data_IF_539928311708
#
_entry.id   IF_539928311708
#
_cell.length_a   1.000
_cell.length_b   1.000
_cell.length_c   1.000
_cell.angle_alpha   90.00
_cell.angle_beta   90.00
_cell.angle_gamma   90.00
#
_symmetry.space_group_name_H-M   'P 1'
#
loop_
_entity.id
_entity.type
_entity.pdbx_description
1 polymer ?
#
# COMPACT_ATOMS: atom_id res chain seq x y z
N UNK A 1 -18.80 -29.28 1.28
CA UNK A 1 -18.20 -28.33 0.09
C UNK A 1 -17.38 -27.74 0.98
N UNK A 2 -15.95 -27.43 0.25
CA UNK A 2 -14.58 -26.61 1.29
C UNK A 2 -14.84 -25.45 1.81
N UNK A 3 -15.10 -25.21 2.48
CA UNK A 3 -15.47 -23.67 3.13
C UNK A 3 -14.54 -22.07 2.73
N UNK A 4 -13.25 -22.43 2.78
CA UNK A 4 -12.38 -21.57 1.62
C UNK A 4 -12.78 -21.47 0.38
N UNK A 5 -13.34 -22.21 -0.38
CA UNK A 5 -13.64 -22.07 -1.99
C UNK A 5 -14.77 -21.24 -2.10
N UNK A 6 -15.94 -21.31 -1.33
CA UNK A 6 -17.04 -20.86 -1.28
C UNK A 6 -17.04 -19.12 -0.62
N UNK A 7 -16.00 -18.46 0.13
CA UNK A 7 -15.68 -18.04 0.81
C UNK A 7 -14.58 -17.12 -0.26
N UNK A 8 -13.94 -17.73 -1.07
CA UNK A 8 -13.27 -16.78 -2.50
C UNK A 8 -14.17 -16.51 -3.54
N UNK A 9 -15.81 -17.48 -3.96
CA UNK A 9 -16.64 -16.77 -5.30
C UNK A 9 -17.23 -15.84 -4.50
N UNK A 10 -17.35 -14.87 -3.32
CA UNK A 10 -17.87 -13.98 -3.32
C UNK A 10 -17.19 -12.64 -3.15
N UNK A 11 -15.92 -12.94 -3.87
CA UNK A 11 -14.79 -11.73 -4.14
C UNK A 11 -14.76 -11.00 -5.40
N UNK A 12 -15.71 -9.59 -5.05
CA UNK A 12 -16.39 -8.72 -6.27
C UNK A 12 -14.43 -8.13 -6.59
N UNK A 13 -13.30 -8.02 -5.99
CA UNK A 13 -12.10 -7.27 -6.18
C UNK A 13 -10.79 -8.35 -6.20
N UNK A 14 -10.15 -8.02 -6.81
CA UNK A 14 -8.88 -9.06 -7.18
C UNK A 14 -8.22 -8.96 -5.85
N UNK A 15 -8.61 -8.23 -4.91
CA UNK A 15 -7.86 -8.58 -3.54
C UNK A 15 -8.46 -9.29 -2.35
N UNK A 16 -7.33 -9.71 -1.36
CA UNK A 16 -8.32 -10.81 -0.45
C UNK A 16 -9.01 -9.32 0.39
N UNK A 17 -9.54 -9.56 1.35
CA UNK A 17 -10.79 -9.14 2.30
C UNK A 17 -9.64 -9.08 3.54
N UNK A 18 -8.99 -9.57 3.79
CA UNK A 18 -7.49 -9.86 4.63
C UNK A 18 -6.49 -8.54 4.73
N UNK A 19 -6.46 -8.47 2.78
CA UNK A 19 -5.43 -7.54 2.46
C UNK A 19 -6.12 -6.46 2.34
N UNK A 20 -7.71 -5.90 1.77
CA UNK A 20 -8.43 -5.19 2.02
C UNK A 20 -8.52 -4.51 3.24
N UNK A 21 -8.62 -4.85 4.47
CA UNK A 21 -8.61 -4.74 6.04
C UNK A 21 -6.89 -4.07 6.54
N UNK A 22 -6.17 -4.98 6.23
CA UNK A 22 -5.06 -4.31 6.19
C UNK A 22 -4.58 -2.86 5.01
N UNK A 23 -5.15 -2.35 4.01
CA UNK A 23 -4.83 -1.24 3.06
C UNK A 23 -5.96 -0.31 3.98
N UNK A 24 -6.98 -0.60 4.40
CA UNK A 24 -7.41 0.35 5.16
C UNK A 24 -6.99 1.08 6.62
N UNK A 25 -6.40 0.12 7.36
CA UNK A 25 -5.77 0.12 8.45
C UNK A 25 -4.20 1.49 7.51
N UNK A 26 -3.96 1.14 6.94
CA UNK A 26 -3.20 1.64 6.62
C UNK A 26 -3.42 2.97 5.92
N UNK A 27 -4.28 3.27 5.18
CA UNK A 27 -5.08 4.86 4.98
C UNK A 27 -4.91 5.93 6.48
N UNK A 28 -5.24 5.35 7.52
CA UNK A 28 -5.39 5.96 8.47
C UNK A 28 -3.87 6.76 8.85
N UNK A 29 -2.53 5.60 8.32
CA UNK A 29 -1.39 6.26 8.53
C UNK A 29 -0.84 6.98 6.94
N UNK A 30 -1.61 7.26 6.24
CA UNK A 30 -1.72 7.63 4.76
C UNK A 30 -2.02 8.88 5.30
N UNK A 31 -3.38 9.11 6.04
CA UNK A 31 -3.59 10.70 6.13
C UNK A 31 -2.80 11.97 6.89
N UNK A 32 -1.81 11.34 7.75
CA UNK A 32 -1.02 12.25 8.94
C UNK A 32 0.42 11.91 7.65
N UNK A 33 0.63 11.58 6.36
CA UNK A 33 1.91 11.97 5.81
C UNK A 33 1.85 13.07 5.23
N UNK A 34 3.16 13.79 4.84
CA UNK A 34 3.43 14.58 4.18
C UNK A 34 4.06 14.06 3.01
N UNK A 35 3.71 14.35 1.11
CA UNK A 35 4.64 13.51 0.43
C UNK A 35 5.62 14.70 -0.52
N UNK A 36 7.07 13.77 -0.47
CA UNK A 36 7.63 15.81 -0.94
C UNK A 36 8.35 14.50 -2.02
N UNK A 37 8.50 15.13 -3.51
CA UNK A 37 8.47 14.24 -4.70
C UNK A 37 10.11 15.10 -5.55
N UNK A 38 10.88 14.71 -5.61
CA UNK A 38 12.52 15.10 -5.74
C UNK A 38 12.49 15.18 -7.74
N UNK A 39 11.24 15.46 -8.56
CA UNK A 39 11.20 14.89 -9.73
C UNK A 39 11.75 13.75 -10.32
N UNK A 40 12.18 12.88 -9.77
CA UNK A 40 12.45 11.95 -10.66
C UNK A 40 11.97 10.44 -9.78
N UNK A 41 12.48 9.40 -9.24
CA UNK A 41 11.60 8.22 -9.34
C UNK A 41 11.23 7.84 -7.60
N UNK A 42 12.33 8.69 -6.68
CA UNK A 42 12.03 8.82 -5.16
C UNK A 42 10.90 9.92 -4.29
N UNK A 43 9.93 9.18 -3.70
CA UNK A 43 9.43 9.58 -2.80
C UNK A 43 9.62 9.73 -1.40
N UNK A 44 9.71 10.80 -1.36
CA UNK A 44 10.17 11.04 0.68
C UNK A 44 9.26 11.68 1.39
N UNK A 45 8.50 10.61 1.87
CA UNK A 45 7.26 10.38 2.88
C UNK A 45 7.59 10.66 4.09
N UNK A 46 7.13 11.89 4.97
CA UNK A 46 7.19 12.30 6.27
C UNK A 46 6.20 12.27 7.04
N UNK A 47 6.25 10.92 7.46
CA UNK A 47 5.05 10.77 8.74
C UNK A 47 5.54 11.90 10.11
N UNK A 48 4.46 11.43 10.78
CA UNK A 48 4.93 12.42 12.24
C UNK A 48 5.99 11.95 13.01
N UNK A 49 6.46 10.61 12.93
CA UNK A 49 8.00 10.00 13.62
C UNK A 49 8.99 10.12 12.74
N UNK A 50 9.04 9.92 11.93
CA UNK A 50 10.22 9.65 10.30
C UNK A 50 9.86 10.14 9.22
N UNK A 51 10.97 10.08 8.65
CA UNK A 51 11.24 10.07 7.07
C UNK A 51 11.42 8.91 6.67
N UNK A 52 10.15 8.64 5.46
CA UNK A 52 10.81 7.12 4.99
C UNK A 52 10.38 7.61 3.14
N UNK A 53 11.57 6.80 2.30
CA UNK A 53 11.85 6.75 1.23
C UNK A 53 10.73 5.55 0.49
N UNK A 54 10.24 6.15 -0.62
CA UNK A 54 9.13 5.12 -1.62
C UNK A 54 9.35 5.39 -3.01
N UNK A 55 9.77 3.92 -3.19
CA UNK A 55 9.99 3.26 -4.63
C UNK A 55 8.76 2.35 -5.59
N UNK A 56 8.16 2.97 -5.69
CA UNK A 56 6.89 2.66 -6.44
C UNK A 56 7.37 1.49 -7.50
N UNK A 57 8.15 2.36 -8.25
CA UNK A 57 8.59 0.68 -9.39
C UNK A 57 8.52 -0.55 -8.67
N UNK A 58 9.75 -0.36 -7.75
CA UNK A 58 10.37 -1.41 -6.95
C UNK A 58 9.83 -2.13 -5.74
N UNK A 59 8.45 -1.57 -6.01
CA UNK A 59 7.89 -1.75 -4.92
C UNK A 59 8.34 -1.85 -3.30
N UNK A 60 9.03 -1.23 -3.38
CA UNK A 60 9.63 -0.69 -1.67
C UNK A 60 9.47 0.47 -1.36
N UNK A 61 9.30 0.53 0.14
CA UNK A 61 9.30 1.38 1.13
C UNK A 61 10.52 0.95 1.99
N UNK A 62 10.90 1.83 2.66
CA UNK A 62 12.11 1.98 3.67
C UNK A 62 11.44 1.50 5.33
N UNK A 63 10.43 2.02 5.56
CA UNK A 63 9.73 1.45 6.62
C UNK A 63 9.49 -0.29 6.38
N UNK A 64 9.94 -0.98 4.88
CA UNK A 64 9.74 -2.48 5.10
C UNK A 64 8.65 -2.97 4.84
N UNK A 65 7.66 -2.61 5.63
CA UNK A 65 6.46 -3.06 5.42
C UNK A 65 6.05 -3.42 4.53
N UNK A 66 5.94 -2.94 3.52
CA UNK A 66 5.34 -3.23 1.97
C UNK A 66 5.83 -4.76 1.04
N UNK A 67 7.45 -5.20 1.98
CA UNK A 67 8.34 -5.82 1.37
C UNK A 67 8.07 -7.03 1.99
N UNK A 68 7.73 -7.29 3.45
CA UNK A 68 7.27 -8.38 4.33
C UNK A 68 5.78 -8.82 4.42
N UNK A 69 4.99 -7.77 3.99
CA UNK A 69 3.33 -8.01 3.91
C UNK A 69 2.72 -8.45 2.24
N UNK A 70 3.56 -7.79 1.32
CA UNK A 70 3.33 -7.63 -0.10
C UNK A 70 1.84 -6.53 -0.45
N UNK A 71 1.59 -5.85 0.67
CA UNK A 71 0.49 -4.95 0.71
C UNK A 71 1.39 -4.07 1.01
N UNK A 72 0.71 -2.42 0.03
CA UNK A 72 1.20 -1.29 0.10
C UNK A 72 1.05 -0.93 2.07
N UNK A 73 2.01 0.09 2.36
CA UNK A 73 2.01 0.50 3.82
C UNK A 73 1.52 1.89 3.65
N UNK A 74 1.20 2.33 4.54
CA UNK A 74 0.39 3.89 4.44
C UNK A 74 1.26 5.03 3.69
N UNK A 75 3.35 4.49 3.83
CA UNK A 75 3.88 5.65 2.76
C UNK A 75 3.73 5.66 1.50
N UNK A 76 3.51 3.73 1.22
CA UNK A 76 3.35 3.92 -0.62
C UNK A 76 1.71 4.65 -0.63
N UNK A 77 0.59 3.96 -0.07
CA UNK A 77 -0.58 4.34 -0.23
C UNK A 77 -0.91 5.79 -0.25
N UNK A 78 -0.12 7.19 0.31
CA UNK A 78 0.13 8.41 0.18
C UNK A 78 0.37 8.04 -1.42
N UNK A 79 1.84 7.61 -1.53
CA UNK A 79 2.37 7.92 -3.06
C UNK A 79 1.45 7.40 -4.36
N UNK A 80 0.73 6.13 -4.01
CA UNK A 80 0.06 5.86 -4.99
C UNK A 80 -0.76 6.67 -5.63
N UNK A 81 -1.73 6.93 -4.35
CA UNK A 81 -2.68 7.98 -4.64
C UNK A 81 -2.47 9.88 -4.78
N UNK A 82 -1.09 9.96 -4.32
CA UNK A 82 -0.45 10.94 -5.10
C UNK A 82 -0.26 11.56 -6.84
N UNK A 83 0.11 9.77 -7.25
CA UNK A 83 0.17 9.69 -8.63
C UNK A 83 -0.97 8.96 -8.78
N UNK A 84 -2.47 9.28 -8.78
CA UNK A 84 -3.56 9.26 -9.42
C UNK A 84 -3.97 7.24 -9.71
N UNK A 85 -2.92 6.32 -9.03
CA UNK A 85 -2.64 5.43 -9.80
C UNK A 85 -3.58 4.16 -8.54
N UNK A 86 -4.10 2.81 -9.01
CA UNK A 86 -5.06 1.92 -8.94
C UNK A 86 -4.00 1.08 -7.89
N UNK A 87 -4.07 1.40 -6.63
CA UNK A 87 -3.46 0.66 -4.95
C UNK A 87 -3.65 -0.77 -5.25
N UNK A 88 -4.65 -1.47 -5.66
CA UNK A 88 -4.84 -3.03 -6.01
C UNK A 88 -3.77 -3.93 -6.92
N UNK A 89 -3.02 -2.78 -7.75
CA UNK A 89 -2.01 -3.26 -8.62
C UNK A 89 -0.43 -3.49 -8.06
N UNK A 90 -0.84 -3.33 -6.66
CA UNK A 90 0.32 -2.88 -5.95
C UNK A 90 0.53 -3.77 -4.76
N UNK A 91 -0.83 -5.24 -4.53
CA UNK A 91 -0.71 -5.73 -4.03
C UNK A 91 -0.03 -6.87 -4.47
N UNK A 92 0.51 -7.89 -3.90
CA UNK A 92 1.40 -9.50 -4.36
C UNK A 92 0.20 -9.99 -4.02
N UNK A 93 -0.34 -10.90 -5.05
CA UNK A 93 -0.65 -12.43 -5.29
C UNK A 93 -0.24 -13.38 -4.52
#
# INVERSE_FOLDING_TARGET
MNQMREFSEKWIIDVSPMAVDILRKNVEIAENCEVKFNGDLGFEIYDPSYKHVVDLKKKVCSCRSWQLKGIPCGHALTTIHYKDWVVESFVDH
#
